data_IF_300490075075
#
_entry.id   IF_300490075075
#
_cell.length_a   1.000
_cell.length_b   1.000
_cell.length_c   1.000
_cell.angle_alpha   90.00
_cell.angle_beta   90.00
_cell.angle_gamma   90.00
#
_symmetry.space_group_name_H-M   'P 1'
#
loop_
_entity.id
_entity.type
_entity.pdbx_description
1 polymer ?
#
# COMPACT_ATOMS: atom_id res chain seq x y z
N UNK A 1 12.08 8.95 -7.81
CA UNK A 1 12.26 10.32 -6.94
C UNK A 1 13.44 9.77 -5.82
N UNK A 2 13.79 8.70 -5.12
CA UNK A 2 14.18 8.89 -3.74
C UNK A 2 15.19 7.66 -3.55
N UNK A 3 16.21 7.36 -4.96
CA UNK A 3 17.15 6.89 -5.02
C UNK A 3 17.53 5.41 -3.67
N UNK A 4 18.59 4.99 -4.24
CA UNK A 4 18.96 3.55 -3.17
C UNK A 4 18.36 3.95 -1.65
N UNK A 5 19.77 4.94 -1.50
CA UNK A 5 19.42 5.40 -0.11
C UNK A 5 18.39 5.43 1.04
N UNK A 6 17.04 5.45 0.72
CA UNK A 6 16.26 5.55 1.63
C UNK A 6 15.26 4.09 1.12
N UNK A 7 15.56 3.29 -0.10
CA UNK A 7 14.17 2.55 -0.36
C UNK A 7 14.22 1.52 1.53
N UNK A 8 15.04 1.26 1.86
CA UNK A 8 14.83 0.90 2.83
C UNK A 8 13.63 1.33 4.15
N UNK A 9 13.87 2.79 4.47
CA UNK A 9 12.94 3.49 5.20
C UNK A 9 11.67 3.85 4.24
N UNK A 10 11.31 3.78 3.38
CA UNK A 10 10.25 3.28 2.43
C UNK A 10 9.25 1.97 2.59
N UNK A 11 10.62 0.99 2.25
CA UNK A 11 9.91 -0.14 2.61
C UNK A 11 9.75 -0.38 3.78
N UNK A 12 10.20 0.17 5.15
CA UNK A 12 9.63 -0.25 6.37
C UNK A 12 8.64 0.34 6.57
N UNK A 13 8.24 1.30 6.17
CA UNK A 13 6.66 2.43 6.23
C UNK A 13 5.83 1.33 5.57
N UNK A 14 6.53 1.24 4.82
CA UNK A 14 4.73 0.24 3.47
C UNK A 14 4.84 -0.96 4.71
N UNK A 15 5.74 -1.91 4.66
CA UNK A 15 5.84 -3.29 5.45
C UNK A 15 5.31 -2.79 6.70
N UNK A 16 5.13 -1.88 7.95
CA UNK A 16 4.32 -1.31 8.78
C UNK A 16 3.01 -1.16 8.85
N UNK A 17 2.40 -0.57 7.82
CA UNK A 17 0.99 -0.70 7.59
C UNK A 17 0.56 -1.53 7.04
N UNK A 18 1.39 -2.98 6.16
CA UNK A 18 1.12 -4.09 5.94
C UNK A 18 1.10 -5.01 7.03
N UNK A 19 1.53 -4.49 8.21
CA UNK A 19 1.36 -5.48 9.40
C UNK A 19 0.71 -5.26 10.26
N UNK A 20 -0.04 -3.71 10.23
CA UNK A 20 -1.37 -3.37 10.74
C UNK A 20 -2.33 -3.67 10.17
N UNK A 21 -2.67 -3.46 9.06
CA UNK A 21 -3.70 -3.64 8.18
C UNK A 21 -3.81 -5.51 8.34
N UNK A 22 -2.84 -6.26 8.12
CA UNK A 22 -2.79 -7.83 8.31
C UNK A 22 -3.37 -8.33 10.12
N UNK A 23 -3.04 -7.46 11.04
CA UNK A 23 -3.41 -7.97 12.32
C UNK A 23 -5.20 -7.22 12.35
N UNK A 24 -4.95 -6.25 11.77
CA UNK A 24 -6.85 -5.54 11.92
C UNK A 24 -7.52 -6.21 11.03
N UNK A 25 -7.29 -6.39 9.85
CA UNK A 25 -8.25 -7.75 9.10
C UNK A 25 -8.25 -8.76 9.67
N UNK A 26 -7.43 -9.82 10.27
CA UNK A 26 -7.73 -10.82 10.99
C UNK A 26 -8.62 -10.80 12.37
N UNK A 27 -8.09 -9.76 12.99
CA UNK A 27 -9.01 -9.26 13.96
C UNK A 27 -10.28 -9.37 14.16
N UNK A 28 -10.32 -8.50 13.13
CA UNK A 28 -12.03 -7.75 12.85
C UNK A 28 -13.00 -8.84 12.28
N UNK A 29 -11.75 -9.28 11.48
CA UNK A 29 -12.69 -10.58 11.02
C UNK A 29 -13.51 -11.88 11.82
N UNK A 30 -12.30 -12.27 12.70
CA UNK A 30 -12.98 -12.66 13.74
C UNK A 30 -14.26 -12.20 14.82
N UNK A 31 -13.82 -10.79 15.08
CA UNK A 31 -14.80 -10.35 15.87
C UNK A 31 -16.29 -10.46 15.25
N UNK A 32 -16.22 -9.47 14.06
CA UNK A 32 -17.44 -9.62 12.97
C UNK A 32 -18.18 -10.81 13.13
N UNK A 33 -17.34 -12.06 13.24
CA UNK A 33 -17.53 -13.50 12.56
C UNK A 33 -18.71 -14.08 14.31
N UNK A 34 -17.47 -13.58 15.56
CA UNK A 34 -18.30 -13.71 16.67
C UNK A 34 -20.01 -13.00 16.66
N UNK A 35 -19.68 -11.86 16.36
CA UNK A 35 -21.18 -11.02 16.67
C UNK A 35 -22.06 -11.26 15.57
N UNK A 36 -22.13 -11.93 14.55
CA UNK A 36 -23.07 -12.12 13.05
C UNK A 36 -22.89 -13.58 13.10
N UNK A 37 -21.81 -14.61 13.29
CA UNK A 37 -21.84 -15.79 12.92
C UNK A 37 -21.99 -16.53 11.43
N UNK A 38 -21.31 -15.57 10.66
CA UNK A 38 -20.94 -15.32 9.12
C UNK A 38 -19.93 -14.63 8.67
N UNK A 39 -19.54 -14.41 7.52
CA UNK A 39 -18.22 -14.07 7.17
C UNK A 39 -18.79 -12.84 5.71
N UNK A 40 -20.46 -12.63 5.57
CA UNK A 40 -20.76 -11.44 4.61
C UNK A 40 -19.81 -10.55 4.74
N UNK A 41 -20.42 -9.89 6.07
CA UNK A 41 -19.72 -8.62 6.67
C UNK A 41 -18.01 -7.96 5.97
N UNK A 42 -17.66 -9.85 6.70
CA UNK A 42 -16.02 -9.47 6.54
C UNK A 42 -15.93 -9.30 4.47
N UNK A 43 -16.24 -10.43 4.24
CA UNK A 43 -16.31 -9.90 2.51
C UNK A 43 -16.88 -9.09 1.75
N UNK A 44 -17.52 -8.47 2.42
CA UNK A 44 -17.92 -6.94 1.61
C UNK A 44 -17.01 -5.71 2.40
N UNK A 45 -16.38 -5.98 3.06
CA UNK A 45 -15.62 -5.23 3.85
C UNK A 45 -13.98 -5.27 2.69
N UNK A 46 -13.86 -6.47 2.48
CA UNK A 46 -12.65 -6.68 2.07
C UNK A 46 -12.71 -6.61 -0.05
N UNK A 47 -13.92 -6.95 -0.27
CA UNK A 47 -14.40 -5.99 -1.56
C UNK A 47 -13.98 -4.35 -1.69
N UNK A 48 -14.65 -3.98 -0.74
CA UNK A 48 -14.58 -2.13 -0.91
C UNK A 48 -13.31 -1.86 -0.61
N UNK A 49 -12.64 -2.66 0.08
CA UNK A 49 -10.73 -1.96 0.25
C UNK A 49 -10.62 -2.52 -0.95
N UNK A 50 -10.94 -3.78 -1.64
CA UNK A 50 -9.70 -3.87 -3.03
C UNK A 50 -9.71 -3.17 -4.03
N UNK A 51 -11.31 -2.43 -3.87
CA UNK A 51 -12.05 -1.50 -5.09
C UNK A 51 -11.12 -0.12 -4.65
N UNK A 52 -11.18 0.47 -3.39
CA UNK A 52 -10.27 1.32 -2.71
C UNK A 52 -9.07 1.36 -3.20
N UNK A 53 -8.67 0.14 -3.28
CA UNK A 53 -6.51 0.26 -3.52
C UNK A 53 -6.63 0.03 -5.17
N UNK A 54 -7.32 -0.78 -5.69
CA UNK A 54 -7.58 -0.47 -7.32
C UNK A 54 -6.98 1.03 -7.36
N UNK A 55 -8.20 1.80 -6.99
CA UNK A 55 -9.24 3.05 -7.60
C UNK A 55 -7.49 3.93 -7.41
N UNK A 56 -7.04 3.89 -6.16
CA UNK A 56 -5.92 4.88 -5.31
C UNK A 56 -4.26 4.66 -6.29
N UNK A 57 -4.21 3.20 -6.48
CA UNK A 57 -3.19 2.75 -7.48
C UNK A 57 -3.19 2.98 -9.09
N UNK A 58 -4.14 3.46 -9.64
CA UNK A 58 -4.98 3.68 -11.39
C UNK A 58 -4.04 4.98 -11.18
N UNK A 59 -4.20 6.09 -10.17
CA UNK A 59 -3.17 7.45 -10.94
C UNK A 59 -2.09 7.46 -10.57
N UNK A 60 -0.95 5.89 -10.25
CA UNK A 60 0.05 6.32 -10.31
C UNK A 60 0.85 6.11 -11.93
N UNK A 61 1.94 7.33 -11.64
CA UNK A 61 2.50 7.65 -13.21
C UNK A 61 4.00 7.00 -12.88
N UNK A 62 3.94 5.72 -13.63
CA UNK A 62 5.77 5.02 -13.83
C UNK A 62 6.51 5.50 -14.53
N UNK A 63 6.04 6.84 -15.38
CA UNK A 63 7.05 7.41 -16.02
C UNK A 63 8.56 7.81 -15.46
N UNK A 64 9.14 7.09 -16.31
CA UNK A 64 10.72 7.73 -15.14
C UNK A 64 10.93 9.22 -15.31
N UNK A 65 11.80 9.83 -14.59
CA UNK A 65 11.78 10.87 -13.89
C UNK A 65 12.68 11.17 -15.13
N UNK A 66 12.89 12.44 -16.10
CA UNK A 66 14.09 12.48 -16.72
C UNK A 66 14.92 13.16 -15.74
N UNK A 67 16.16 12.90 -15.73
CA UNK A 67 17.40 12.67 -15.19
C UNK A 67 18.40 13.72 -16.02
N UNK A 68 18.60 15.50 -15.56
CA UNK A 68 19.77 15.39 -16.11
C UNK A 68 21.14 14.87 -16.42
N UNK A 69 21.53 14.73 -17.69
CA UNK A 69 23.02 14.02 -17.28
C UNK A 69 23.72 14.39 -17.10
N UNK A 70 24.80 14.23 -16.25
CA UNK A 70 25.88 14.94 -15.65
C UNK A 70 27.30 15.15 -16.65
N UNK A 71 26.52 15.49 -17.41
CA UNK A 71 27.65 15.72 -18.41
C UNK A 71 27.95 17.61 -19.04
N UNK A 72 27.35 18.21 -18.07
CA UNK A 72 26.81 19.51 -18.48
C UNK A 72 27.32 20.81 -17.29
N UNK A 73 28.46 20.20 -16.50
CA UNK A 73 29.49 20.97 -15.60
C UNK A 73 30.73 21.29 -16.63
N UNK A 74 30.84 21.23 -17.75
CA UNK A 74 32.40 21.64 -18.31
C UNK A 74 31.99 22.85 -18.28
N UNK A 75 33.00 23.83 -17.16
CA UNK A 75 34.27 24.73 -17.14
C UNK A 75 35.49 25.19 -15.97
#
# INVERSE_FOLDING_TARGET
VFGVRHLSMLGGIVFLFHQLGSFMGVWLGGFLYDLTGHYDTVWQIAIVLSVVAAALHWFISEKPLARPSAGQVTT
#
